data_IF_441886759557
#
_entry.id   IF_441886759557
#
_cell.length_a   1.000
_cell.length_b   1.000
_cell.length_c   1.000
_cell.angle_alpha   90.00
_cell.angle_beta   90.00
_cell.angle_gamma   90.00
#
_symmetry.space_group_name_H-M   'P 1'
#
loop_
_entity.id
_entity.type
_entity.pdbx_description
1 polymer ?
#
# COMPACT_ATOMS: atom_id res chain seq x y z
N UNK A 1 -3.14 7.60 -10.29
CA UNK A 1 -4.56 8.26 -10.84
C UNK A 1 -5.78 7.50 -11.04
N UNK A 2 -5.41 7.12 -12.16
CA UNK A 2 -6.21 6.76 -13.48
C UNK A 2 -7.06 5.00 -13.13
N UNK A 3 -6.22 4.13 -12.51
CA UNK A 3 -6.56 3.14 -11.71
C UNK A 3 -7.13 3.15 -11.09
N UNK A 4 -7.38 4.26 -10.18
CA UNK A 4 -8.53 4.12 -9.17
C UNK A 4 -9.52 4.56 -9.79
N UNK A 5 -9.98 5.82 -10.80
CA UNK A 5 -10.74 6.48 -11.51
C UNK A 5 -11.81 5.08 -12.46
N UNK A 6 -10.91 4.06 -12.95
CA UNK A 6 -11.27 3.21 -13.49
C UNK A 6 -11.98 1.87 -12.82
N UNK A 7 -11.05 1.62 -10.99
CA UNK A 7 -12.14 1.34 -10.78
C UNK A 7 -13.64 1.64 -9.82
N UNK A 8 -13.94 2.79 -10.25
CA UNK A 8 -14.88 3.20 -10.14
C UNK A 8 -14.74 4.38 -8.79
N UNK A 9 -13.71 4.45 -8.20
CA UNK A 9 -13.42 5.92 -7.59
C UNK A 9 -13.78 7.16 -7.92
N UNK A 10 -14.69 8.18 -6.83
CA UNK A 10 -14.81 9.34 -7.37
C UNK A 10 -14.02 10.71 -6.65
N UNK A 11 -13.98 10.24 -5.52
CA UNK A 11 -12.26 10.86 -4.86
C UNK A 11 -10.97 10.55 -4.46
N UNK A 12 -10.40 10.04 -6.03
CA UNK A 12 -9.30 10.04 -5.96
C UNK A 12 -7.98 10.88 -5.59
N UNK A 13 -7.27 10.89 -4.45
CA UNK A 13 -5.93 11.28 -4.21
C UNK A 13 -4.80 10.53 -4.11
N UNK A 14 -3.73 11.42 -3.93
CA UNK A 14 -2.86 10.60 -3.50
C UNK A 14 -2.61 10.03 -2.00
N UNK A 15 -2.66 9.32 -1.81
CA UNK A 15 -2.65 8.43 -0.26
C UNK A 15 -1.45 8.39 0.11
N UNK A 16 -0.16 8.19 -0.27
CA UNK A 16 1.21 7.85 0.18
C UNK A 16 2.24 7.64 -1.34
N UNK A 17 3.36 7.95 -0.94
CA UNK A 17 4.38 8.10 -2.19
C UNK A 17 5.58 7.18 -1.65
N UNK A 18 6.08 6.58 -2.35
CA UNK A 18 7.04 5.93 -2.02
C UNK A 18 8.25 5.57 -3.12
N UNK A 19 9.84 5.44 -2.51
CA UNK A 19 11.02 5.29 -3.58
C UNK A 19 11.86 4.68 -3.27
N UNK A 20 12.73 3.35 -3.79
CA UNK A 20 13.44 2.54 -3.21
C UNK A 20 13.24 2.28 -1.94
N UNK A 21 11.79 1.62 -2.40
CA UNK A 21 10.98 0.98 -0.97
C UNK A 21 9.70 -0.16 -1.81
N UNK A 22 9.07 -0.58 -1.15
CA UNK A 22 7.65 -1.13 -1.40
C UNK A 22 6.88 -0.87 -0.53
N UNK A 23 5.30 -0.73 -1.20
CA UNK A 23 4.46 -0.50 -0.40
C UNK A 23 3.03 -1.31 -0.19
N UNK A 24 2.33 -1.65 0.82
CA UNK A 24 1.35 -1.68 0.92
C UNK A 24 -0.25 -1.30 1.10
N UNK A 25 -1.33 -1.41 0.84
CA UNK A 25 -2.48 -0.72 1.10
C UNK A 25 -3.27 -1.88 1.63
N UNK A 26 -4.15 -2.15 2.44
CA UNK A 26 -4.87 -2.97 3.31
C UNK A 26 -6.08 -2.08 3.74
N UNK A 27 -7.22 -2.83 3.41
CA UNK A 27 -8.71 -2.68 3.48
C UNK A 27 -9.12 -3.44 4.95
N UNK A 28 -9.70 -2.71 5.98
CA UNK A 28 -10.68 -3.56 6.61
C UNK A 28 -12.01 -2.93 6.28
N UNK A 29 -13.09 -3.39 6.85
CA UNK A 29 -14.42 -2.95 6.93
C UNK A 29 -14.76 -1.58 7.19
N UNK A 30 -14.18 -1.04 7.83
CA UNK A 30 -14.12 0.39 8.18
C UNK A 30 -12.76 1.28 7.30
N UNK A 31 -11.79 1.29 7.70
CA UNK A 31 -10.44 1.91 7.60
C UNK A 31 -9.77 1.62 6.64
N UNK A 32 -9.19 2.00 5.71
CA UNK A 32 -7.87 1.92 4.68
C UNK A 32 -6.33 2.13 5.47
N UNK A 33 -5.59 1.15 5.30
CA UNK A 33 -4.40 1.60 5.95
C UNK A 33 -3.07 1.31 5.13
N UNK A 34 -2.40 1.99 4.84
CA UNK A 34 -0.95 2.67 4.08
C UNK A 34 0.23 2.30 4.58
N UNK A 35 0.78 1.23 4.26
CA UNK A 35 2.54 1.52 5.13
C UNK A 35 3.39 0.88 4.09
N UNK A 36 4.51 1.87 4.07
CA UNK A 36 5.97 1.53 3.31
C UNK A 36 6.79 0.75 3.79
N UNK A 37 7.80 0.06 3.22
CA UNK A 37 8.99 -0.90 3.94
C UNK A 37 10.21 -0.77 2.73
N UNK A 38 10.80 -1.48 3.05
CA UNK A 38 12.21 -1.94 2.50
C UNK A 38 11.74 -3.26 1.67
N UNK A 39 10.76 -3.84 1.62
CA UNK A 39 10.76 -4.95 1.07
C UNK A 39 9.26 -5.35 1.05
N UNK A 40 8.66 -6.19 0.24
CA UNK A 40 7.06 -6.49 0.02
C UNK A 40 6.65 -6.74 1.24
N UNK A 41 6.90 -7.64 1.93
CA UNK A 41 6.29 -8.69 3.21
C UNK A 41 6.58 -8.13 4.07
N UNK A 42 7.47 -7.43 4.33
CA UNK A 42 7.40 -6.77 5.77
C UNK A 42 6.24 -4.91 5.79
N UNK A 43 6.48 -4.41 4.00
CA UNK A 43 5.30 -3.38 4.18
C UNK A 43 3.69 -3.88 4.30
N UNK A 44 3.71 -5.21 4.06
CA UNK A 44 2.32 -5.97 4.00
C UNK A 44 2.07 -6.26 5.24
N UNK A 45 2.43 -6.65 5.97
CA UNK A 45 2.84 -7.05 7.99
C UNK A 45 2.00 -5.83 8.26
N UNK A 46 3.55 -4.84 8.43
CA UNK A 46 2.87 -3.55 8.71
C UNK A 46 1.77 -2.94 8.34
N UNK A 47 1.29 -3.07 7.37
CA UNK A 47 -0.07 -2.81 7.05
C UNK A 47 -1.05 -3.78 7.65
N UNK A 48 -1.42 -4.34 7.55
CA UNK A 48 -2.11 -5.89 8.35
C UNK A 48 -2.04 -5.39 9.84
N UNK A 49 -0.80 -5.11 10.36
CA UNK A 49 -1.43 -5.20 11.81
C UNK A 49 -1.58 -4.34 12.62
N UNK A 50 -1.25 -2.71 11.50
CA UNK A 50 -2.29 -1.76 12.01
C UNK A 50 -3.57 -1.77 11.76
N UNK A 51 -4.04 -2.62 10.25
CA UNK A 51 -5.32 -2.86 10.51
C UNK A 51 -6.18 -3.08 11.54
N UNK A 52 -5.48 -4.76 11.71
CA UNK A 52 -6.12 -5.65 12.86
C UNK A 52 -5.83 -4.70 14.23
N UNK A 53 -5.00 -3.55 14.45
CA UNK A 53 -5.55 -2.99 15.94
C UNK A 53 -6.62 -1.76 15.59
N UNK A 54 -7.52 -1.68 14.72
CA UNK A 54 -8.41 -0.65 14.31
C UNK A 54 -9.24 -1.14 13.53
N UNK A 55 -9.24 -2.40 13.25
CA UNK A 55 -10.81 -2.42 11.88
C UNK A 55 -10.75 -4.40 12.01
N UNK A 56 -11.69 -4.92 11.58
CA UNK A 56 -12.19 -6.19 11.03
C UNK A 56 -11.59 -6.72 9.81
N UNK A 57 -11.90 -7.88 9.29
CA UNK A 57 -11.37 -8.22 8.16
C UNK A 57 -10.68 -7.46 7.52
N UNK A 58 -9.39 -7.39 7.80
CA UNK A 58 -8.32 -6.78 7.01
C UNK A 58 -7.87 -7.71 5.87
N UNK A 59 -7.26 -7.31 4.98
CA UNK A 59 -6.94 -8.09 3.76
C UNK A 59 -6.20 -7.31 2.85
N UNK A 60 -4.66 -7.72 2.26
CA UNK A 60 -4.35 -6.68 1.08
C UNK A 60 -4.76 -6.37 0.18
N UNK A 61 -5.09 -5.03 -0.56
CA UNK A 61 -5.89 -4.74 -1.33
C UNK A 61 -4.50 -4.51 -2.79
N UNK A 62 -3.51 -4.36 -2.51
CA UNK A 62 -2.66 -4.13 -3.19
C UNK A 62 -1.04 -3.85 -2.63
N UNK A 63 -0.29 -4.25 -3.42
CA UNK A 63 1.60 -4.06 -3.15
C UNK A 63 1.80 -4.20 -4.32
N UNK A 64 3.33 -3.37 -3.68
CA UNK A 64 3.77 -3.06 -5.16
C UNK A 64 5.22 -2.70 -4.63
N UNK A 65 6.84 -2.81 -5.50
CA UNK A 65 7.99 -2.17 -5.01
C UNK A 65 8.41 -1.16 -6.27
N UNK A 66 9.08 -0.25 -5.89
CA UNK A 66 9.53 0.61 -6.88
C UNK A 66 11.53 0.58 -5.70
N UNK A 67 11.85 -0.60 -6.35
CA UNK A 67 12.70 -0.94 -6.04
C UNK A 67 14.20 -0.24 -6.91
N UNK A 68 15.24 -0.01 -6.06
CA UNK A 68 16.59 0.62 -7.10
C UNK A 68 16.83 -0.06 -8.20
N UNK A 69 17.18 0.74 -9.41
CA UNK A 69 17.87 -0.19 -10.66
C UNK A 69 19.43 0.05 -10.26
N UNK A 70 20.30 -1.01 -10.15
CA UNK A 70 21.55 -0.79 -10.54
C UNK A 70 21.72 -0.51 -11.73
N UNK A 71 22.71 0.70 -11.88
CA UNK A 71 23.36 1.58 -12.98
C UNK A 71 24.90 0.99 -13.39
N UNK A 72 25.29 0.44 -14.63
CA UNK A 72 26.74 0.24 -14.26
C UNK A 72 27.01 1.50 -14.78
N UNK A 73 28.61 1.60 -13.90
CA UNK A 73 29.64 2.29 -14.41
C UNK A 73 30.17 2.13 -15.77
#
# INVERSE_FOLDING_TARGET
>A
MADCKKKGGVNCQTEIAYSNGCIALVFGDKLMNSKGADNLEHAEKSAMDKCKEEDTNCHVYYSSCSLPIEVPL
#
